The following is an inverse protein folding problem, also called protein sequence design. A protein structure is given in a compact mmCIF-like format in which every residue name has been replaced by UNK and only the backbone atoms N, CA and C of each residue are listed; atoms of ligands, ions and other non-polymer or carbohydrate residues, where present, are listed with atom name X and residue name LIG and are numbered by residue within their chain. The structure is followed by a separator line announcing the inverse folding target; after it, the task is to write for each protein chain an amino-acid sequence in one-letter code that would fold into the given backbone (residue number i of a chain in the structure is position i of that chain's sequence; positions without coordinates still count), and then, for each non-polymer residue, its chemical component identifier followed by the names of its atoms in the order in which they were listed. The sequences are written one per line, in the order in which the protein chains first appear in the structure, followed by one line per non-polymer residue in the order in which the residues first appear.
data_IF_849691770424
#
_entry.id   IF_849691770424
#
_cell.length_a   1.000
_cell.length_b   1.000
_cell.length_c   1.000
_cell.angle_alpha   90.00
_cell.angle_beta   90.00
_cell.angle_gamma   90.00
#
_symmetry.space_group_name_H-M   'P 1'
#
loop_
_entity.id
_entity.type
_entity.pdbx_description
1 polymer ?
#
# COMPACT_ATOMS: atom_id res chain seq x y z
N UNK A 1 -0.95 64.39 -10.81
CA UNK A 1 -1.34 63.66 -9.49
C UNK A 1 -1.89 62.52 -9.51
N UNK A 2 -3.31 62.49 -10.12
CA UNK A 2 -4.28 61.79 -10.70
C UNK A 2 -3.78 60.29 -11.29
N UNK A 3 -3.21 60.59 -12.45
CA UNK A 3 -2.32 59.72 -12.92
C UNK A 3 -1.00 58.85 -12.34
N UNK A 4 -0.55 59.19 -11.10
CA UNK A 4 0.31 58.47 -10.59
C UNK A 4 -0.50 57.59 -9.72
N UNK A 5 -2.12 58.07 -9.11
CA UNK A 5 -1.99 57.26 -8.49
C UNK A 5 -2.68 55.91 -9.16
N UNK A 6 -3.30 56.21 -10.24
CA UNK A 6 -4.12 54.94 -11.47
C UNK A 6 -2.69 54.03 -11.83
N UNK A 7 -1.58 54.61 -12.12
CA UNK A 7 -0.39 53.88 -12.18
C UNK A 7 0.39 52.69 -11.06
N UNK A 8 -0.27 53.29 -9.83
CA UNK A 8 0.38 52.94 -8.44
C UNK A 8 -0.38 52.03 -8.26
N UNK A 9 -2.19 52.15 -8.09
CA UNK A 9 -3.20 50.75 -8.76
C UNK A 9 -3.26 49.92 -9.47
N UNK A 10 -2.33 49.88 -10.96
CA UNK A 10 -2.41 48.85 -11.55
C UNK A 10 -1.36 48.15 -11.53
N UNK A 11 -0.23 48.70 -10.52
CA UNK A 11 1.00 48.24 -10.68
C UNK A 11 0.56 46.91 -9.10
N UNK A 12 -0.08 47.53 -8.11
CA UNK A 12 -0.73 47.03 -7.26
C UNK A 12 -1.37 45.38 -7.42
N UNK A 13 -2.08 45.90 -8.40
CA UNK A 13 -3.04 44.76 -8.97
C UNK A 13 -2.03 43.60 -10.18
N UNK A 14 -1.50 43.98 -10.75
CA UNK A 14 -0.12 42.81 -11.06
C UNK A 14 0.45 42.24 -10.42
N UNK A 15 0.99 42.58 -9.05
CA UNK A 15 1.83 41.39 -8.42
C UNK A 15 0.61 40.48 -7.38
N UNK A 16 -0.80 40.91 -7.70
CA UNK A 16 -1.22 39.96 -6.95
C UNK A 16 -1.57 38.49 -7.99
N UNK A 17 -1.34 38.76 -9.12
CA UNK A 17 -1.74 37.74 -10.24
C UNK A 17 -0.44 36.71 -10.06
N UNK A 18 1.14 36.94 -9.58
CA UNK A 18 1.73 36.42 -9.43
C UNK A 18 1.70 35.23 -8.13
N UNK A 19 1.13 34.96 -8.36
CA UNK A 19 0.64 33.61 -7.20
C UNK A 19 1.90 32.44 -7.54
N UNK A 20 2.75 32.78 -6.63
CA UNK A 20 3.84 31.56 -6.81
C UNK A 20 3.13 30.39 -6.61
N UNK A 21 2.51 29.64 -6.80
CA UNK A 21 2.28 28.05 -6.77
C UNK A 21 3.02 27.34 -7.44
N UNK A 22 4.40 27.56 -6.92
CA UNK A 22 5.65 26.30 -7.73
C UNK A 22 4.84 25.22 -7.08
N UNK A 23 4.22 24.08 -8.04
CA UNK A 23 3.69 22.85 -7.66
C UNK A 23 4.25 21.96 -7.17
N UNK A 24 3.64 21.48 -5.91
CA UNK A 24 4.46 20.63 -4.80
C UNK A 24 5.22 19.55 -5.16
N UNK A 25 6.60 19.79 -4.76
CA UNK A 25 7.67 18.84 -4.85
C UNK A 25 7.28 17.87 -4.55
N UNK A 26 7.56 16.68 -5.52
CA UNK A 26 7.41 15.03 -5.20
C UNK A 26 8.34 14.70 -4.18
N UNK A 27 8.29 14.83 -2.85
CA UNK A 27 9.75 14.51 -2.12
C UNK A 27 9.58 13.05 -1.33
N UNK A 28 8.73 12.29 -1.91
CA UNK A 28 8.43 11.28 -2.10
C UNK A 28 8.51 9.94 -2.78
N UNK A 29 9.49 10.10 -3.68
CA UNK A 29 10.10 9.77 -4.64
C UNK A 29 10.89 8.45 -4.26
N UNK A 30 11.25 7.62 -4.14
CA UNK A 30 11.60 6.34 -4.11
C UNK A 30 11.38 4.66 -4.11
N UNK A 31 11.96 3.99 -3.30
CA UNK A 31 11.77 2.70 -3.60
C UNK A 31 11.43 2.35 -1.61
N UNK A 32 10.63 1.77 -1.61
CA UNK A 32 9.95 1.55 0.17
C UNK A 32 10.14 0.01 0.32
N UNK A 33 10.23 -0.35 1.31
CA UNK A 33 9.94 -1.95 2.30
C UNK A 33 8.63 -1.78 3.27
N UNK A 34 7.88 -2.63 3.22
CA UNK A 34 6.60 -3.13 4.08
C UNK A 34 7.38 -3.44 5.35
N UNK A 35 7.36 -2.24 6.69
CA UNK A 35 7.46 -2.61 7.79
C UNK A 35 6.96 -3.22 9.15
N UNK A 36 5.32 -2.99 8.93
CA UNK A 36 4.13 -3.49 9.29
C UNK A 36 3.09 -3.40 8.82
N UNK A 37 2.03 -4.48 9.07
CA UNK A 37 0.78 -4.52 8.90
C UNK A 37 -0.35 -4.81 9.87
N UNK A 38 -0.73 -3.73 10.34
CA UNK A 38 -1.97 -4.18 11.06
C UNK A 38 -3.29 -4.08 10.75
N UNK A 39 -4.01 -5.12 11.65
CA UNK A 39 -5.75 -5.08 10.90
C UNK A 39 -6.34 -4.65 12.23
N UNK A 40 -7.63 -4.47 11.70
CA UNK A 40 -8.67 -4.07 12.90
C UNK A 40 -9.30 -5.55 13.55
N UNK A 41 -9.30 -6.22 12.36
CA UNK A 41 -9.82 -7.83 12.42
C UNK A 41 -8.62 -8.58 13.08
N UNK A 42 -8.19 -9.06 13.94
CA UNK A 42 -7.40 -10.55 14.84
C UNK A 42 -7.92 -12.02 13.55
N UNK A 43 -6.74 -12.35 13.03
CA UNK A 43 -7.06 -13.46 12.06
C UNK A 43 -5.89 -14.75 12.41
N UNK A 44 -6.05 -15.84 12.36
CA UNK A 44 -5.17 -16.65 12.33
C UNK A 44 -4.22 -16.99 10.64
N UNK A 45 -3.48 -16.35 10.58
CA UNK A 45 -3.10 -16.69 8.93
C UNK A 45 -1.94 -18.16 8.69
N UNK A 46 -1.26 -18.30 9.41
CA UNK A 46 -0.65 -19.58 10.00
C UNK A 46 -1.13 -20.86 9.66
N UNK A 47 -2.62 -20.78 10.54
CA UNK A 47 -3.04 -21.93 10.66
C UNK A 47 -2.32 -22.44 12.55
N UNK A 48 -1.90 -21.85 13.33
CA UNK A 48 -1.83 -21.92 14.76
C UNK A 48 -2.49 -22.04 15.40
N UNK A 49 -3.87 -21.63 15.15
CA UNK A 49 -4.76 -21.73 16.21
C UNK A 49 -4.64 -20.26 16.66
N UNK A 50 -3.80 -19.13 16.66
CA UNK A 50 -3.99 -17.93 17.43
C UNK A 50 -3.82 -17.20 16.67
N UNK A 51 -4.78 -15.83 17.01
CA UNK A 51 -5.67 -14.99 16.21
C UNK A 51 -4.65 -13.71 16.52
N UNK A 52 -4.16 -13.03 15.84
CA UNK A 52 -3.44 -11.90 16.10
C UNK A 52 -3.80 -10.60 15.03
N UNK A 53 -3.79 -9.11 15.34
CA UNK A 53 -3.65 -8.02 14.63
C UNK A 53 -2.96 -7.62 14.36
N UNK A 54 -1.54 -7.96 14.77
CA UNK A 54 -0.65 -7.39 13.90
C UNK A 54 -0.15 -8.84 12.74
N UNK A 55 -0.78 -8.33 11.48
CA UNK A 55 -0.47 -9.30 10.80
C UNK A 55 0.67 -9.36 9.50
N UNK A 56 1.33 -8.79 10.19
CA UNK A 56 2.63 -9.04 9.30
C UNK A 56 3.29 -10.52 9.76
N UNK A 57 3.39 -10.39 11.34
CA UNK A 57 3.59 -11.32 12.29
C UNK A 57 2.91 -12.79 11.93
N UNK A 58 1.73 -12.56 11.95
CA UNK A 58 0.87 -13.84 11.27
C UNK A 58 1.79 -14.51 9.79
N UNK A 59 1.48 -13.36 8.79
CA UNK A 59 2.25 -13.79 7.73
C UNK A 59 3.98 -14.09 7.79
N UNK A 60 4.78 -13.59 8.69
CA UNK A 60 6.12 -13.95 8.61
C UNK A 60 6.08 -15.45 9.22
N UNK A 61 5.18 -15.70 10.30
CA UNK A 61 5.60 -16.92 11.41
C UNK A 61 5.60 -18.14 10.84
N UNK A 62 5.76 -19.78 10.93
CA UNK A 62 5.70 -20.75 10.91
C UNK A 62 4.64 -20.92 10.31
N UNK A 63 3.74 -21.76 9.45
CA UNK A 63 2.41 -21.90 8.68
C UNK A 63 2.57 -23.55 9.42
N UNK A 64 1.28 -23.66 10.12
CA UNK A 64 1.15 -25.58 10.69
C UNK A 64 0.23 -26.14 9.27
N UNK A 65 0.67 -27.12 8.63
CA UNK A 65 -0.20 -27.96 8.06
C UNK A 65 -1.55 -28.64 8.27
N UNK A 66 -2.07 -29.20 7.90
CA UNK A 66 -3.54 -29.19 8.56
C UNK A 66 -3.71 -30.64 9.57
N UNK A 67 -2.38 -31.21 9.18
CA UNK A 67 -1.90 -32.19 10.27
C UNK A 67 -1.52 -31.82 11.81
N UNK A 68 -0.89 -30.58 11.70
CA UNK A 68 -0.31 -29.93 12.91
C UNK A 68 1.16 -30.82 12.92
N UNK A 69 1.58 -31.78 12.12
CA UNK A 69 2.59 -32.73 12.48
C UNK A 69 4.20 -31.62 11.77
N UNK A 70 3.80 -30.73 11.08
CA UNK A 70 5.09 -30.00 10.36
C UNK A 70 4.86 -28.41 10.30
N UNK A 71 6.10 -27.81 10.36
CA UNK A 71 5.50 -26.15 9.98
C UNK A 71 6.72 -25.82 9.08
N UNK A 72 5.95 -24.16 8.60
CA UNK A 72 6.82 -24.48 7.03
C UNK A 72 6.48 -23.04 6.86
N UNK A 73 8.11 -22.32 6.63
CA UNK A 73 8.35 -20.67 6.50
C UNK A 73 7.29 -20.15 5.03
N UNK A 74 5.99 -19.88 5.43
CA UNK A 74 5.85 -19.68 4.03
C UNK A 74 5.83 -18.02 2.92
N UNK A 75 6.33 -17.40 4.25
CA UNK A 75 6.84 -15.39 3.65
C UNK A 75 7.43 -14.71 4.23
N UNK A 76 8.69 -14.55 3.60
CA UNK A 76 9.81 -13.91 3.83
C UNK A 76 9.50 -12.31 3.41
N UNK A 77 9.24 -10.94 4.53
CA UNK A 77 8.84 -9.79 4.17
C UNK A 77 10.38 -9.10 2.91
N UNK A 78 11.26 -10.02 3.39
CA UNK A 78 12.69 -9.36 2.76
C UNK A 78 12.70 -9.90 0.71
N UNK A 79 13.09 -8.72 0.22
CA UNK A 79 13.11 -9.04 -1.12
C UNK A 79 12.66 -7.78 -2.15
N UNK A 80 12.73 -7.98 -3.32
CA UNK A 80 12.15 -7.08 -4.54
C UNK A 80 10.41 -6.88 -4.27
N UNK A 81 10.52 -8.14 -3.82
CA UNK A 81 8.95 -8.78 -4.15
C UNK A 81 7.53 -8.08 -3.82
N UNK A 82 7.79 -7.53 -2.20
CA UNK A 82 6.59 -7.00 -1.20
C UNK A 82 6.88 -5.37 -1.33
N UNK A 83 7.94 -4.93 -2.12
CA UNK A 83 8.13 -3.54 -1.80
C UNK A 83 7.09 -2.23 -2.99
N UNK A 84 7.05 -0.97 -2.16
CA UNK A 84 6.03 -0.34 -2.55
C UNK A 84 7.40 0.74 -3.83
N UNK A 85 7.26 1.27 -4.94
CA UNK A 85 7.86 2.34 -5.74
C UNK A 85 6.86 3.56 -6.15
N UNK A 86 7.39 4.76 -5.77
CA UNK A 86 7.25 5.54 -5.78
C UNK A 86 7.80 6.43 -7.16
N UNK A 87 7.25 6.69 -7.99
CA UNK A 87 8.10 7.68 -9.12
C UNK A 87 7.25 8.91 -9.65
N UNK A 88 8.10 10.00 -9.87
CA UNK A 88 9.65 10.18 -9.75
C UNK A 88 10.06 10.18 -8.97
N UNK A 89 11.68 9.44 -9.11
CA UNK A 89 12.53 9.48 -7.80
C UNK A 89 14.02 10.06 -8.74
N UNK A 90 15.32 10.11 -8.02
CA UNK A 90 16.23 10.26 -8.80
C UNK A 90 16.96 9.26 -9.51
N UNK A 91 17.01 8.01 -9.42
CA UNK A 91 17.47 6.88 -10.44
C UNK A 91 16.40 6.16 -11.08
N UNK A 92 14.77 7.06 -11.20
CA UNK A 92 14.25 6.51 -12.47
C UNK A 92 14.63 7.85 -13.17
N UNK A 93 14.32 7.35 -15.14
CA UNK A 93 14.44 8.18 -15.83
C UNK A 93 12.84 8.69 -16.76
N UNK A 94 11.82 8.07 -15.86
CA UNK A 94 10.37 8.42 -16.48
C UNK A 94 10.28 9.63 -15.67
N UNK A 95 9.47 10.25 -16.17
CA UNK A 95 8.72 11.94 -15.15
C UNK A 95 7.39 11.80 -15.16
N UNK A 96 6.89 10.59 -15.19
CA UNK A 96 5.21 10.10 -14.96
C UNK A 96 4.93 9.91 -13.76
N UNK A 97 4.10 10.15 -12.77
CA UNK A 97 3.84 9.97 -11.76
C UNK A 97 2.91 8.50 -11.62
N UNK A 98 3.99 7.73 -10.82
CA UNK A 98 2.89 6.48 -10.62
C UNK A 98 3.47 6.16 -9.01
N UNK A 99 2.58 5.03 -8.65
CA UNK A 99 2.36 4.29 -7.07
C UNK A 99 2.62 2.97 -7.30
N UNK A 100 3.02 1.81 -7.42
CA UNK A 100 3.43 0.60 -7.39
C UNK A 100 3.30 -0.10 -5.85
N UNK A 101 2.29 -0.71 -5.73
CA UNK A 101 2.71 -1.24 -4.48
C UNK A 101 2.46 -3.24 -5.13
N UNK A 102 3.27 -4.01 -3.84
CA UNK A 102 3.43 -5.66 -4.11
C UNK A 102 2.68 -6.21 -2.77
N UNK A 103 1.36 -6.53 -2.91
CA UNK A 103 1.08 -6.66 -1.14
C UNK A 103 0.94 -8.69 -1.54
N UNK A 104 1.17 -9.18 -0.25
CA UNK A 104 0.95 -10.48 -0.09
C UNK A 104 -0.59 -11.06 -0.39
N UNK A 105 -0.59 -11.87 -0.91
CA UNK A 105 -1.99 -12.75 -0.93
C UNK A 105 -1.83 -14.22 -0.92
N UNK A 106 -3.01 -14.84 0.09
CA UNK A 106 -3.02 -16.27 0.34
C UNK A 106 -3.60 -16.84 -0.79
N UNK A 107 -2.46 -18.09 -1.38
CA UNK A 107 -3.13 -18.90 -2.29
C UNK A 107 -3.77 -20.05 -1.83
N UNK A 108 -5.00 -20.42 -1.21
CA UNK A 108 -5.73 -21.38 -0.65
C UNK A 108 -6.32 -22.30 -1.25
N UNK A 109 -5.73 -23.42 -0.75
CA UNK A 109 -6.03 -25.02 -1.90
C UNK A 109 -7.10 -25.89 -0.76
N UNK A 110 -7.56 -27.17 -0.98
CA UNK A 110 -8.20 -27.82 -0.45
C UNK A 110 -8.00 -29.66 -1.17
N UNK A 111 -8.12 -30.34 0.22
CA UNK A 111 -8.00 -31.61 0.05
C UNK A 111 -8.64 -32.36 -1.03
N UNK A 112 -9.75 -31.82 -1.09
CA UNK A 112 -11.13 -32.73 -2.25
C UNK A 112 -12.20 -31.75 -1.76
N UNK A 113 -13.23 -32.36 -3.09
CA UNK A 113 -14.22 -31.68 -2.78
C UNK A 113 -15.56 -31.67 -1.59
N UNK A 114 -15.29 -33.46 -1.09
CA UNK A 114 -15.67 -33.87 -0.30
C UNK A 114 -15.73 -34.13 1.39
N UNK A 115 -14.37 -33.94 1.29
CA UNK A 115 -13.69 -33.45 2.48
C UNK A 115 -12.65 -32.49 2.72
N UNK A 116 -13.51 -31.09 2.50
CA UNK A 116 -12.41 -29.74 2.52
C UNK A 116 -11.70 -29.69 3.36
N UNK A 117 -10.31 -30.11 3.61
CA UNK A 117 -9.31 -29.51 4.49
C UNK A 117 -8.85 -28.20 4.31
N UNK A 118 -8.98 -27.29 4.10
CA UNK A 118 -8.43 -26.24 3.22
C UNK A 118 -6.32 -25.48 4.17
N UNK A 119 -5.78 -25.32 2.90
CA UNK A 119 -4.06 -25.53 3.57
C UNK A 119 -3.64 -24.22 2.55
N UNK A 120 -2.98 -23.42 3.19
CA UNK A 120 -2.28 -22.37 1.92
C UNK A 120 -0.95 -23.25 1.87
N UNK A 121 -1.49 -22.81 0.03
CA UNK A 121 -0.45 -22.89 -0.75
C UNK A 121 0.78 -22.80 -0.94
N UNK A 122 0.61 -20.93 -1.01
CA UNK A 122 1.78 -19.83 -0.56
C UNK A 122 1.02 -18.51 -0.43
N UNK A 123 2.25 -17.71 -0.65
CA UNK A 123 2.08 -15.97 -0.86
C UNK A 123 2.16 -15.81 -2.21
N UNK A 124 1.53 -15.20 -2.74
CA UNK A 124 1.62 -14.51 -4.23
C UNK A 124 1.57 -13.08 -3.86
N UNK A 125 2.41 -12.27 -4.50
CA UNK A 125 2.92 -10.82 -4.78
C UNK A 125 1.81 -10.84 -5.92
N UNK A 126 0.75 -9.73 -5.29
CA UNK A 126 -0.28 -9.35 -6.22
C UNK A 126 0.02 -7.60 -6.13
N UNK A 127 0.45 -6.94 -7.89
CA UNK A 127 0.64 -6.04 -8.03
C UNK A 127 -0.61 -4.90 -7.77
N UNK A 128 -0.56 -3.91 -7.59
CA UNK A 128 -1.44 -2.77 -7.32
C UNK A 128 -0.79 -1.56 -7.96
N UNK A 129 -1.37 -0.75 -9.15
CA UNK A 129 -0.61 0.26 -9.53
C UNK A 129 -1.56 0.98 -9.62
N UNK A 130 -1.09 2.62 -9.22
CA UNK A 130 -1.94 3.88 -9.38
C UNK A 130 -1.04 5.03 -9.97
N UNK A 131 -1.63 5.92 -10.78
CA UNK A 131 -1.18 7.15 -10.98
C UNK A 131 -0.91 8.33 -9.38
N UNK A 132 -0.91 9.34 -9.24
CA UNK A 132 -0.61 10.36 -8.06
C UNK A 132 -1.01 11.98 -8.29
N UNK A 133 -2.18 12.63 -7.77
CA UNK A 133 -1.66 14.13 -7.71
C UNK A 133 -1.20 14.72 -6.46
N UNK A 134 -0.11 15.03 -6.02
CA UNK A 134 0.52 15.73 -4.76
C UNK A 134 -0.50 17.27 -4.78
N UNK A 135 -1.57 17.34 -3.63
CA UNK A 135 -2.69 18.34 -3.32
C UNK A 135 -1.61 19.41 -2.65
N UNK A 136 -2.39 20.80 -2.67
CA UNK A 136 -1.65 21.91 -2.04
C UNK A 136 -1.09 22.19 -0.71
N UNK A 137 -2.21 20.96 0.51
CA UNK A 137 -1.79 20.72 1.52
C UNK A 137 -0.67 19.59 1.78
N UNK A 138 -0.21 19.11 0.45
CA UNK A 138 0.83 18.08 0.12
C UNK A 138 0.63 16.36 0.36
N UNK A 139 -0.84 16.33 0.82
CA UNK A 139 -2.01 15.31 0.87
C UNK A 139 -1.12 14.45 -0.46
N UNK A 140 -1.38 13.56 -0.76
CA UNK A 140 -1.25 12.61 -2.15
C UNK A 140 -3.01 11.71 -2.36
N UNK A 141 -3.33 12.01 -3.51
CA UNK A 141 -4.93 11.72 -4.12
C UNK A 141 -4.25 10.38 -5.25
N UNK A 142 -4.85 9.45 -4.82
CA UNK A 142 -4.43 7.94 -5.64
C UNK A 142 -5.15 8.62 -6.97
N UNK A 143 -5.12 7.94 -8.25
CA UNK A 143 -5.99 8.00 -9.29
C UNK A 143 -5.50 6.71 -10.03
N UNK A 144 -6.80 5.65 -9.84
CA UNK A 144 -6.67 4.21 -10.52
C UNK A 144 -7.36 4.87 -11.89
N UNK A 145 -6.26 4.39 -12.69
CA UNK A 145 -6.00 4.70 -13.98
C UNK A 145 -6.66 3.26 -14.62
N UNK A 146 -6.69 1.88 -14.13
CA UNK A 146 -6.27 0.64 -14.54
C UNK A 146 -7.85 0.44 -13.71
N UNK A 147 -8.64 0.23 -14.94
CA UNK A 147 -10.43 0.17 -14.43
C UNK A 147 -10.21 -1.29 -15.21
N UNK A 148 -9.42 -2.01 -14.85
CA UNK A 148 -9.35 -3.88 -15.51
C UNK A 148 -10.33 -4.01 -14.27
N UNK A 149 -11.55 -5.17 -15.27
CA UNK A 149 -12.62 -6.12 -15.16
C UNK A 149 -12.11 -7.43 -14.29
N UNK A 150 -11.07 -7.17 -13.56
CA UNK A 150 -9.98 -8.23 -12.75
C UNK A 150 -10.73 -8.02 -11.19
N UNK A 151 -11.25 -8.79 -10.91
CA UNK A 151 -11.45 -9.32 -9.33
C UNK A 151 -10.34 -8.82 -8.20
N UNK A 152 -10.55 -7.93 -8.27
CA UNK A 152 -9.37 -6.74 -7.56
C UNK A 152 -9.35 -7.88 -6.08
N UNK A 153 -8.01 -8.03 -6.02
CA UNK A 153 -7.60 -8.95 -4.74
C UNK A 153 -7.47 -8.35 -3.07
N UNK A 154 -7.06 -6.72 -3.12
CA UNK A 154 -7.65 -6.24 -2.21
C UNK A 154 -7.50 -4.42 -2.89
N UNK A 155 -8.25 -3.70 -1.88
CA UNK A 155 -8.67 -2.45 -2.56
C UNK A 155 -7.76 -1.56 -1.93
N UNK A 156 -7.08 -0.51 -2.25
CA UNK A 156 -6.65 0.56 -1.86
C UNK A 156 -7.02 1.55 -1.45
N UNK A 157 -7.48 1.83 -0.25
CA UNK A 157 -8.60 2.81 0.50
C UNK A 157 -8.13 4.09 0.55
N UNK A 158 -6.63 4.18 0.81
CA UNK A 158 -5.70 5.85 1.48
C UNK A 158 -4.21 5.70 1.35
N UNK A 159 -4.00 6.46 0.86
CA UNK A 159 -2.38 7.00 1.34
C UNK A 159 -2.44 7.95 2.04
N UNK A 160 -1.56 7.91 3.08
CA UNK A 160 -0.88 8.81 4.17
C UNK A 160 0.17 9.05 4.01
N UNK A 161 0.77 10.47 3.82
CA UNK A 161 2.26 10.50 3.93
C UNK A 161 2.82 10.92 5.85
N UNK A 162 3.62 9.73 6.23
CA UNK A 162 3.79 10.12 7.57
C UNK A 162 4.93 11.09 7.99
N UNK A 163 5.76 11.24 7.23
CA UNK A 163 7.19 11.90 6.92
C UNK A 163 7.57 12.18 5.24
N UNK A 164 9.10 12.54 4.96
CA UNK A 164 9.67 12.36 3.69
C UNK A 164 9.97 10.78 3.43
N UNK A 165 9.90 9.75 4.73
CA UNK A 165 10.57 8.52 4.43
C UNK A 165 9.27 7.64 4.37
N UNK A 166 8.69 7.57 4.75
CA UNK A 166 7.55 6.70 4.92
C UNK A 166 6.02 7.21 4.77
N UNK A 167 5.47 6.21 4.90
CA UNK A 167 3.58 6.45 4.38
C UNK A 167 3.12 5.66 5.04
N UNK A 168 2.00 5.50 5.57
CA UNK A 168 0.88 4.60 6.09
C UNK A 168 -0.25 4.00 4.83
N UNK A 169 -0.52 2.67 4.26
CA UNK A 169 -1.50 2.73 3.33
C UNK A 169 -2.77 1.65 4.06
N UNK A 170 -3.76 2.09 3.44
CA UNK A 170 -4.88 1.37 4.26
C UNK A 170 -5.50 0.56 3.04
N UNK A 171 -5.97 -0.44 3.07
CA UNK A 171 -5.78 -1.21 2.33
C UNK A 171 -7.38 -2.42 2.82
N UNK A 172 -8.53 -2.89 2.04
CA UNK A 172 -8.93 -4.00 2.59
C UNK A 172 -9.09 -5.08 1.50
N UNK A 173 -9.27 -5.99 1.94
CA UNK A 173 -8.44 -7.43 1.34
C UNK A 173 -9.17 -8.50 2.18
N UNK A 174 -9.74 -9.83 0.88
CA UNK A 174 -10.15 -10.87 1.64
C UNK A 174 -8.73 -11.43 2.19
N UNK A 175 -9.24 -12.50 3.44
CA UNK A 175 -7.99 -13.12 3.73
C UNK A 175 -8.48 -14.50 4.30
N UNK A 176 -7.92 -15.69 4.08
CA UNK A 176 -8.36 -16.78 4.80
C UNK A 176 -8.14 -16.80 6.45
N UNK A 177 -8.90 -16.92 7.13
CA UNK A 177 -8.97 -17.09 8.51
C UNK A 177 -9.09 -18.56 8.93
N UNK A 178 -7.52 -19.13 9.30
CA UNK A 178 -7.89 -20.71 9.63
C UNK A 178 -8.79 -21.11 10.71
N UNK A 179 -8.75 -20.51 11.83
CA UNK A 179 -9.20 -21.04 12.97
C UNK A 179 -10.65 -20.85 13.07
N UNK A 180 -11.34 -20.03 12.13
CA UNK A 180 -12.87 -19.72 11.68
C UNK A 180 -12.49 -21.08 9.99
N UNK A 181 -11.36 -20.80 9.90
CA UNK A 181 -11.95 -21.88 8.26
C UNK A 181 -12.69 -21.08 6.84
N UNK A 182 -12.81 -19.81 7.21
CA UNK A 182 -13.65 -18.82 6.38
C UNK A 182 -12.79 -17.79 5.74
N UNK A 183 -13.53 -17.58 4.52
CA UNK A 183 -12.70 -15.78 4.19
C UNK A 183 -13.00 -15.07 5.14
N UNK A 184 -12.86 -14.05 4.97
CA UNK A 184 -12.80 -12.57 6.25
C UNK A 184 -12.45 -11.24 5.42
N UNK A 185 -13.02 -10.19 5.71
CA UNK A 185 -12.53 -8.81 4.85
C UNK A 185 -11.92 -8.45 6.33
N UNK A 186 -10.42 -7.89 5.84
CA UNK A 186 -9.17 -7.32 6.86
C UNK A 186 -9.41 -6.22 6.28
N UNK A 187 -9.75 -5.28 7.11
CA UNK A 187 -9.20 -3.73 6.82
C UNK A 187 -7.48 -3.57 7.32
N UNK A 188 -6.40 -3.59 6.47
CA UNK A 188 -5.39 -3.24 6.99
C UNK A 188 -4.67 -1.97 7.28
N UNK A 189 -3.44 -1.51 7.94
CA UNK A 189 -2.64 -0.62 7.66
C UNK A 189 -1.45 -0.94 7.66
N UNK A 190 -0.61 -0.83 6.43
CA UNK A 190 0.44 -1.09 6.31
C UNK A 190 1.79 0.25 6.66
N UNK A 191 2.42 0.01 7.04
CA UNK A 191 3.71 1.23 6.86
C UNK A 191 4.68 0.66 6.35
N UNK A 192 5.05 1.84 5.72
CA UNK A 192 6.36 1.69 4.31
C UNK A 192 7.81 2.95 4.61
N UNK A 193 8.69 2.16 5.02
CA UNK A 193 10.03 2.58 4.96
C UNK A 193 10.60 2.64 3.68
N UNK A 194 11.09 3.99 3.29
CA UNK A 194 12.64 4.02 2.58
C UNK A 194 13.51 3.95 2.18
N UNK A 195 13.85 2.82 1.26
CA UNK A 195 15.05 1.92 1.37
C UNK A 195 16.34 2.93 1.53
N UNK A 196 17.17 2.70 2.46
CA UNK A 196 18.99 3.34 2.18
C UNK A 196 19.38 2.92 0.92
N UNK A 197 19.80 3.26 0.11
CA UNK A 197 21.03 2.82 -0.84
C UNK A 197 22.31 3.17 -0.42
#
# INVERSE_FOLDING_TARGET
MKNLILLLLVSLVLQSCFSNSNPPINTLGGWYTLTSVSSDTPVDLNNDGVRSADFLKELTARYYTPTQSTSLSMFTPTGSLYNAEIRPHTSNQTTYPSIDFNFPHQSIDSTSLANRTYFLHFYQPVFEGFTYEIQKDRSIKLIDKLPTNKEKIGTVTHLERINSNSFELTIDKKVFDFADKRWKTAHLKAIYLRKAF
#
